data_IF_466115366518
#
_entry.id   IF_466115366518
#
_cell.length_a   1.000
_cell.length_b   1.000
_cell.length_c   1.000
_cell.angle_alpha   90.00
_cell.angle_beta   90.00
_cell.angle_gamma   90.00
#
_symmetry.space_group_name_H-M   'P 1'
#
loop_
_entity.id
_entity.type
_entity.pdbx_description
1 polymer ?
#
# COMPACT_ATOMS: atom_id res chain seq x y z
N UNK A 1 8.88 -6.30 -13.81
CA UNK A 1 9.09 -5.76 -12.35
C UNK A 1 8.00 -6.93 -11.24
N UNK A 2 8.28 -6.99 -10.08
CA UNK A 2 6.95 -8.03 -9.80
C UNK A 2 5.99 -6.94 -8.71
N UNK A 3 4.83 -7.05 -8.83
CA UNK A 3 4.36 -6.48 -8.56
C UNK A 3 3.01 -7.12 -7.63
N UNK A 4 2.33 -6.56 -6.49
CA UNK A 4 1.23 -7.41 -5.35
C UNK A 4 -0.32 -7.76 -6.45
N UNK A 5 0.03 -8.79 -6.40
CA UNK A 5 -1.76 -9.63 -6.89
C UNK A 5 -2.59 -10.69 -5.77
N UNK A 6 -3.64 -9.77 -6.00
CA UNK A 6 -4.95 -10.36 -4.56
C UNK A 6 -5.92 -11.54 -5.45
N UNK A 7 -5.82 -12.35 -4.56
CA UNK A 7 -7.16 -13.30 -5.06
C UNK A 7 -8.34 -13.55 -4.52
N UNK A 8 -9.08 -12.74 -4.97
CA UNK A 8 -10.72 -12.61 -3.94
C UNK A 8 -11.23 -13.79 -3.87
N UNK A 9 -10.94 -14.82 -4.83
CA UNK A 9 -11.84 -16.32 -3.46
C UNK A 9 -10.98 -16.75 -2.73
N UNK A 10 -9.90 -16.39 -2.80
CA UNK A 10 -9.09 -16.87 -1.51
C UNK A 10 -8.61 -15.61 -0.48
N UNK A 11 -9.14 -14.65 -0.11
CA UNK A 11 -8.97 -13.40 0.88
C UNK A 11 -10.28 -13.84 1.84
N UNK A 12 -9.88 -14.18 2.97
CA UNK A 12 -10.95 -14.58 4.12
C UNK A 12 -11.26 -13.23 4.61
N UNK A 13 -11.01 -12.54 4.60
CA UNK A 13 -11.65 -10.67 4.82
C UNK A 13 -10.88 -10.44 6.52
N UNK A 14 -9.64 -11.32 6.96
CA UNK A 14 -9.14 -11.57 8.23
C UNK A 14 -8.64 -10.13 8.73
N UNK A 15 -8.01 -9.39 7.43
CA UNK A 15 -7.45 -7.92 7.89
C UNK A 15 -5.99 -8.22 8.13
N UNK A 16 -5.26 -9.21 8.14
CA UNK A 16 -3.88 -9.32 8.92
C UNK A 16 -3.26 -8.61 8.04
N UNK A 17 -3.19 -8.63 6.52
CA UNK A 17 -2.09 -7.58 6.10
C UNK A 17 -2.62 -6.14 5.91
N UNK A 18 -3.52 -5.64 6.85
CA UNK A 18 -3.58 -4.63 6.95
C UNK A 18 -2.90 -4.01 8.50
N UNK A 19 -2.86 -5.04 9.23
CA UNK A 19 -1.72 -5.22 10.72
C UNK A 19 -0.41 -5.01 9.95
N UNK A 20 -0.37 -6.15 9.64
CA UNK A 20 1.11 -6.39 8.96
C UNK A 20 1.93 -5.29 8.03
N UNK A 21 1.01 -4.73 7.61
CA UNK A 21 1.48 -3.32 6.70
C UNK A 21 1.62 -2.71 7.80
N UNK A 22 1.01 -1.71 8.57
CA UNK A 22 1.17 -0.68 9.38
C UNK A 22 2.13 -1.54 10.31
N UNK A 23 2.55 -2.68 10.56
CA UNK A 23 3.96 -2.49 11.34
C UNK A 23 4.83 -2.83 10.66
N UNK A 24 4.88 -3.18 9.31
CA UNK A 24 6.11 -3.01 8.41
C UNK A 24 6.55 -1.27 8.71
N UNK A 25 5.62 -0.46 8.28
CA UNK A 25 5.43 1.09 7.94
C UNK A 25 6.15 1.41 9.57
N UNK A 26 5.90 1.35 10.65
CA UNK A 26 6.36 1.75 11.84
C UNK A 26 7.96 1.94 12.12
N UNK A 27 8.45 0.95 11.62
CA UNK A 27 9.73 0.44 10.92
C UNK A 27 10.22 0.30 12.49
N UNK A 28 9.67 -0.22 13.22
CA UNK A 28 9.82 -1.01 15.16
C UNK A 28 9.84 -2.24 14.68
N UNK A 29 10.80 -3.08 15.81
CA UNK A 29 10.70 -4.71 15.47
C UNK A 29 9.83 -5.23 16.25
N UNK A 30 9.28 -4.69 17.00
CA UNK A 30 8.31 -5.31 18.22
C UNK A 30 6.68 -5.20 17.78
N UNK A 31 6.28 -6.24 17.31
CA UNK A 31 4.66 -5.82 16.70
C UNK A 31 3.74 -4.68 18.07
N UNK A 32 4.20 -5.58 19.62
CA UNK A 32 3.49 -5.02 20.03
C UNK A 32 3.57 -3.65 20.40
N UNK A 33 4.71 -2.61 20.60
CA UNK A 33 4.82 -1.79 20.55
C UNK A 33 4.45 -0.86 19.14
N UNK A 34 4.42 -1.39 18.28
CA UNK A 34 4.24 -0.68 17.38
C UNK A 34 2.91 -0.55 17.14
N UNK A 35 1.82 -1.44 17.47
CA UNK A 35 0.75 -1.53 17.33
C UNK A 35 -0.25 -1.08 18.22
N UNK A 36 0.14 -1.85 19.69
CA UNK A 36 -0.98 -1.39 21.26
C UNK A 36 -1.18 -0.40 21.28
N UNK A 37 -2.50 -0.15 21.51
CA UNK A 37 -2.97 1.13 22.00
C UNK A 37 -3.26 2.40 20.53
N UNK A 38 -2.85 1.92 19.25
CA UNK A 38 -2.29 2.44 18.41
C UNK A 38 -3.17 2.75 17.74
N UNK A 39 -4.33 3.60 16.36
CA UNK A 39 -5.03 3.32 15.46
C UNK A 39 -4.02 3.02 14.22
N UNK A 40 -4.34 2.18 13.85
CA UNK A 40 -3.60 1.78 12.11
C UNK A 40 -3.68 2.53 10.89
N UNK A 41 -2.77 2.56 10.27
CA UNK A 41 -3.33 3.68 8.75
C UNK A 41 -2.18 2.72 8.03
N UNK A 42 -2.55 1.71 7.66
CA UNK A 42 -2.08 0.70 6.47
C UNK A 42 -2.31 1.12 5.28
N UNK A 43 -1.44 1.13 4.04
CA UNK A 43 -1.50 1.39 3.15
C UNK A 43 -2.47 0.46 1.92
N UNK A 44 -2.22 -1.16 2.69
CA UNK A 44 -3.23 -1.86 1.98
C UNK A 44 -4.49 -1.59 2.53
N UNK A 45 -5.97 -2.11 1.88
CA UNK A 45 -7.00 -2.02 3.10
C UNK A 45 -8.22 -2.98 2.42
N UNK A 46 -8.84 -3.87 3.43
CA UNK A 46 -9.82 -5.27 3.16
C UNK A 46 -11.05 -4.36 3.09
N UNK A 47 -11.59 -4.48 1.44
CA UNK A 47 -13.05 -4.33 1.54
C UNK A 47 -13.49 -5.39 1.16
N UNK A 48 -14.98 -5.23 2.07
CA UNK A 48 -15.73 -6.57 2.35
C UNK A 48 -17.10 -6.46 1.61
N UNK A 49 -17.52 -6.90 0.69
CA UNK A 49 -18.51 -7.00 0.00
C UNK A 49 -19.37 -7.98 -0.08
N UNK A 50 -19.63 -8.44 1.46
CA UNK A 50 -20.78 -9.81 1.39
C UNK A 50 -20.12 -10.77 1.83
N UNK A 51 -20.23 -11.61 0.63
CA UNK A 51 -19.39 -13.02 0.45
C UNK A 51 -17.91 -12.89 -0.73
N UNK A 52 -17.84 -11.69 -0.65
CA UNK A 52 -16.31 -11.69 -1.29
C UNK A 52 -15.71 -10.77 -0.58
N UNK A 53 -14.24 -10.54 -0.48
CA UNK A 53 -13.27 -9.74 0.15
C UNK A 53 -12.38 -9.43 -0.90
N UNK A 54 -11.75 -8.66 -0.57
CA UNK A 54 -10.43 -8.07 -1.60
C UNK A 54 -9.46 -6.93 -1.05
N UNK A 55 -8.33 -7.56 -0.92
CA UNK A 55 -7.27 -6.07 -0.49
C UNK A 55 -7.08 -5.31 -1.90
N UNK A 56 -7.07 -4.37 -1.51
CA UNK A 56 -6.66 -2.91 -2.75
C UNK A 56 -5.44 -2.64 -1.52
N UNK A 57 -4.30 -2.74 -2.62
CA UNK A 57 -3.11 -1.89 -2.51
C UNK A 57 -3.01 -0.89 -4.14
N UNK A 58 -1.75 -0.14 -3.56
CA UNK A 58 -1.13 0.71 -5.23
C UNK A 58 -0.84 -0.34 -6.37
N UNK A 59 -1.72 -0.31 -7.10
CA UNK A 59 -1.13 -1.31 -8.56
C UNK A 59 0.14 -0.76 -9.05
N UNK A 60 0.95 0.00 -9.05
CA UNK A 60 1.79 0.63 -10.00
C UNK A 60 1.77 0.92 -11.26
N UNK A 61 0.90 1.43 -11.63
CA UNK A 61 0.43 1.38 -13.36
C UNK A 61 1.47 2.42 -14.08
N UNK A 62 1.55 1.65 -15.06
CA UNK A 62 2.63 2.19 -15.75
C UNK A 62 2.13 3.52 -16.14
N UNK A 63 0.94 3.72 -16.71
CA UNK A 63 0.69 4.83 -16.93
C UNK A 63 -0.37 5.65 -15.96
N UNK A 64 0.78 5.91 -14.66
CA UNK A 64 -0.01 6.35 -13.56
C UNK A 64 -0.64 7.67 -13.56
N UNK A 65 -1.53 7.76 -13.73
CA UNK A 65 -2.45 8.77 -13.58
C UNK A 65 -2.10 10.23 -12.22
N UNK A 66 -2.09 9.56 -11.30
CA UNK A 66 -1.23 10.15 -10.20
C UNK A 66 0.12 10.98 -10.21
N UNK A 67 1.31 10.17 -11.29
CA UNK A 67 2.21 10.58 -11.63
C UNK A 67 1.93 12.06 -12.37
N UNK A 68 1.23 12.16 -13.72
CA UNK A 68 1.00 13.33 -14.31
C UNK A 68 0.15 14.48 -13.72
N UNK A 69 -0.64 13.63 -12.32
CA UNK A 69 -1.45 14.58 -11.69
C UNK A 69 -0.76 15.82 -10.43
N UNK A 70 0.38 15.30 -10.42
CA UNK A 70 1.09 16.05 -8.92
C UNK A 70 2.31 16.97 -9.60
N UNK A 71 1.47 18.13 -9.05
CA UNK A 71 2.03 19.47 -9.24
C UNK A 71 3.20 20.02 -8.61
N UNK A 72 3.96 18.85 -7.54
CA UNK A 72 5.55 18.85 -7.24
C UNK A 72 5.91 18.25 -7.55
N UNK A 73 6.01 17.11 -7.95
CA UNK A 73 6.94 15.73 -8.96
C UNK A 73 6.66 14.98 -7.74
N UNK A 74 6.53 14.88 -7.04
CA UNK A 74 6.54 14.15 -5.53
C UNK A 74 6.22 12.81 -5.77
N UNK A 75 5.62 11.97 -6.94
CA UNK A 75 5.31 11.16 -7.50
C UNK A 75 6.09 10.83 -8.71
N UNK A 76 6.77 10.04 -8.51
CA UNK A 76 7.56 9.60 -10.38
C UNK A 76 7.12 8.05 -10.38
N UNK A 77 7.70 7.42 -11.81
CA UNK A 77 7.28 5.99 -11.85
C UNK A 77 9.09 5.73 -12.21
N UNK A 78 9.53 5.20 -11.12
CA UNK A 78 10.76 4.29 -11.10
C UNK A 78 11.03 3.07 -10.90
N UNK A 79 11.95 2.08 -11.54
CA UNK A 79 12.02 0.94 -11.53
C UNK A 79 11.21 0.39 -11.83
N UNK A 80 10.10 0.69 -12.80
CA UNK A 80 8.35 -0.45 -12.74
C UNK A 80 8.14 -0.18 -11.65
N UNK A 81 8.32 1.19 -10.32
CA UNK A 81 7.13 1.29 -9.61
C UNK A 81 6.95 2.71 -9.32
N UNK A 82 5.40 3.01 -8.87
CA UNK A 82 4.68 4.35 -9.08
C UNK A 82 5.51 4.85 -7.24
N UNK A 83 6.39 5.32 -7.00
CA UNK A 83 7.41 5.80 -6.05
C UNK A 83 6.79 7.11 -5.69
N UNK A 84 6.81 8.00 -4.18
CA UNK A 84 6.28 8.85 -3.57
C UNK A 84 7.34 9.73 -2.29
N UNK A 85 8.42 10.20 -3.05
CA UNK A 85 9.01 11.35 -2.31
C UNK A 85 7.88 12.36 -1.17
N UNK A 86 7.93 12.05 0.04
CA UNK A 86 7.16 12.58 0.77
C UNK A 86 7.56 14.47 1.04
N UNK A 87 9.32 14.62 0.89
CA UNK A 87 9.73 15.78 1.32
C UNK A 87 9.60 16.81 0.33
N UNK A 88 8.78 16.16 -0.74
CA UNK A 88 8.18 16.86 -2.42
C UNK A 88 6.77 17.37 -2.35
N UNK A 89 5.82 16.30 -1.42
CA UNK A 89 4.59 16.67 -1.64
C UNK A 89 4.54 17.61 -0.74
N UNK A 90 3.13 18.26 -0.98
CA UNK A 90 2.41 19.55 -0.34
C UNK A 90 1.48 19.65 -0.08
N UNK A 91 1.01 18.46 -0.11
CA UNK A 91 -0.75 17.82 0.36
C UNK A 91 -1.93 18.31 -0.67
N UNK A 92 -1.36 18.95 -1.84
CA UNK A 92 -3.04 19.04 -2.48
C UNK A 92 -3.62 18.12 -2.30
N UNK A 93 -3.61 16.81 -2.48
CA UNK A 93 -4.29 15.25 -1.94
C UNK A 93 -5.01 15.35 -3.98
N UNK A 94 -4.54 16.09 -4.66
CA UNK A 94 -5.05 15.59 -6.49
C UNK A 94 -4.72 13.82 -6.62
N UNK A 95 -3.87 13.59 -6.00
CA UNK A 95 -3.42 11.82 -6.03
C UNK A 95 -4.26 11.15 -5.76
N UNK A 96 -4.88 11.59 -4.46
CA UNK A 96 -6.58 10.71 -3.94
C UNK A 96 -7.23 10.88 -4.55
N UNK A 97 -7.42 11.75 -5.35
CA UNK A 97 -9.11 12.02 -6.29
C UNK A 97 -8.79 11.16 -7.90
N UNK A 98 -7.72 11.31 -7.95
CA UNK A 98 -7.26 10.90 -9.15
C UNK A 98 -7.11 9.51 -9.55
N UNK A 99 -6.77 8.44 -8.16
CA UNK A 99 -6.35 7.16 -8.07
C UNK A 99 -7.75 6.28 -8.31
N UNK A 100 -7.85 5.51 -9.46
CA UNK A 100 -9.60 4.60 -9.79
C UNK A 100 -9.42 4.09 -8.82
N UNK A 101 -8.19 3.18 -7.71
CA UNK A 101 -8.47 2.20 -6.88
C UNK A 101 -8.78 2.69 -5.54
N UNK A 102 -8.46 3.88 -5.51
CA UNK A 102 -8.41 4.36 -3.93
C UNK A 102 -7.00 4.26 -3.20
N UNK A 103 -6.06 4.09 -3.72
CA UNK A 103 -4.83 3.05 -3.05
C UNK A 103 -3.87 4.23 -2.36
N UNK A 104 -4.07 5.65 -3.06
CA UNK A 104 -3.30 6.82 -2.22
C UNK A 104 -4.12 7.36 -1.08
N UNK A 105 -3.77 7.66 -0.15
CA UNK A 105 -4.24 8.30 1.06
C UNK A 105 -3.69 9.39 1.96
N UNK A 106 -4.64 10.08 2.79
CA UNK A 106 -3.58 11.39 3.82
C UNK A 106 -2.99 10.40 4.14
N UNK A 107 -1.81 11.22 4.77
CA UNK A 107 -1.11 10.54 6.00
C UNK A 107 -1.76 10.90 7.15
N UNK A 108 -1.60 9.97 8.46
CA UNK A 108 -2.16 10.10 9.49
C UNK A 108 -1.66 11.49 10.41
N UNK A 109 -0.73 12.38 10.07
CA UNK A 109 -0.65 13.67 10.56
C UNK A 109 -0.45 14.69 9.71
N UNK A 110 -1.14 14.54 8.64
CA UNK A 110 -1.23 15.47 7.36
C UNK A 110 -0.52 15.71 6.71
N UNK A 111 -0.65 16.84 5.91
CA UNK A 111 0.09 17.83 4.86
C UNK A 111 1.47 16.65 3.78
N UNK A 112 0.95 15.52 3.72
CA UNK A 112 1.22 14.83 2.66
C UNK A 112 0.42 13.73 2.42
N UNK A 113 0.90 13.05 1.30
CA UNK A 113 0.32 11.84 0.73
C UNK A 113 0.91 10.46 1.48
N UNK A 114 0.19 9.33 1.16
CA UNK A 114 0.72 8.18 1.16
C UNK A 114 0.09 6.95 0.60
N UNK A 115 0.96 6.03 -0.07
CA UNK A 115 0.68 4.85 -0.85
C UNK A 115 1.29 3.91 -0.48
N UNK A 116 1.37 2.66 -1.01
CA UNK A 116 1.94 1.52 -0.91
C UNK A 116 3.73 1.93 -1.62
N UNK A 117 4.63 1.39 -1.24
CA UNK A 117 5.85 1.35 -1.48
C UNK A 117 6.45 -0.05 -2.14
N UNK A 118 5.45 -1.01 -1.84
CA UNK A 118 6.11 -2.47 -1.90
C UNK A 118 7.13 -2.74 -1.04
N UNK A 119 6.79 -2.02 0.38
CA UNK A 119 8.04 -2.48 1.16
C UNK A 119 9.37 -2.50 0.76
N UNK A 120 9.92 -1.94 -0.02
CA UNK A 120 11.47 -2.24 -0.33
C UNK A 120 12.68 -2.02 0.26
N UNK A 121 12.12 -0.95 1.42
CA UNK A 121 13.20 -1.12 2.76
C UNK A 121 13.31 -2.46 3.23
N UNK A 122 12.55 -3.05 3.29
CA UNK A 122 12.38 -4.52 4.50
C UNK A 122 13.39 -5.38 3.68
N UNK A 123 14.08 -6.12 4.82
CA UNK A 123 15.14 -6.85 5.03
C UNK A 123 14.91 -8.04 4.19
N UNK A 124 13.51 -8.55 4.04
CA UNK A 124 13.26 -9.92 3.23
C UNK A 124 13.11 -9.77 2.04
N UNK A 125 13.01 -8.51 1.24
CA UNK A 125 12.76 -8.59 -0.20
C UNK A 125 11.69 -9.25 -0.77
N UNK A 126 10.26 -9.13 -0.13
CA UNK A 126 9.19 -9.49 -0.25
C UNK A 126 8.16 -8.80 0.72
N UNK A 127 7.15 -7.94 0.48
CA UNK A 127 6.44 -7.31 1.25
C UNK A 127 5.43 -7.91 2.19
N UNK A 128 5.44 -7.22 3.87
CA UNK A 128 5.04 -8.17 4.73
C UNK A 128 3.52 -8.30 4.49
N UNK A 129 2.43 -7.83 3.63
CA UNK A 129 1.00 -8.51 3.75
C UNK A 129 1.33 -9.74 2.45
N UNK A 130 1.95 -9.85 2.06
CA UNK A 130 2.26 -11.57 1.50
C UNK A 130 2.65 -12.44 2.19
N UNK A 131 4.07 -12.26 2.80
CA UNK A 131 4.17 -12.91 3.67
C UNK A 131 3.27 -13.49 5.18
N UNK A 132 2.45 -12.96 5.17
CA UNK A 132 1.79 -13.02 6.52
C UNK A 132 0.09 -13.04 6.43
N UNK A 133 -0.28 -13.56 4.71
CA UNK A 133 -1.41 -13.72 4.40
C UNK A 133 -1.60 -15.14 4.36
N UNK A 134 -2.55 -15.82 5.60
CA UNK A 134 -2.87 -17.29 6.11
C UNK A 134 -3.39 -17.68 4.88
N UNK A 135 -4.09 -17.30 4.09
CA UNK A 135 -4.65 -18.14 2.62
C UNK A 135 -3.98 -17.94 1.56
N UNK A 136 -2.94 -17.45 1.41
CA UNK A 136 -2.04 -17.03 0.24
C UNK A 136 -2.75 -16.65 -1.01
N UNK A 137 -3.78 -15.43 -0.51
CA UNK A 137 -5.00 -14.73 -1.40
C UNK A 137 -4.05 -13.70 -2.25
N UNK A 138 -2.60 -13.32 -1.44
CA UNK A 138 -1.46 -12.22 -1.74
C UNK A 138 -0.45 -12.68 -2.33
N UNK A 139 -0.71 -12.32 -3.25
CA UNK A 139 1.00 -12.77 -4.20
C UNK A 139 1.93 -11.46 -4.78
N UNK A 140 3.36 -11.70 -4.49
CA UNK A 140 3.93 -11.15 -5.50
C UNK A 140 4.71 -11.52 -6.63
N UNK A 141 4.36 -11.05 -7.45
CA UNK A 141 4.96 -11.63 -8.65
C UNK A 141 5.19 -10.91 -9.87
N UNK A 142 5.51 -11.31 -10.83
CA UNK A 142 5.48 -10.52 -12.12
C UNK A 142 4.56 -11.08 -13.21
N UNK A 143 3.86 -10.06 -13.71
CA UNK A 143 2.45 -10.72 -14.56
C UNK A 143 3.06 -9.91 -15.62
N UNK A 144 3.07 -10.28 -17.05
CA UNK A 144 2.82 -9.92 -18.41
C UNK A 144 1.85 -9.17 -18.50
#
# INVERSE_FOLDING_TARGET
>A
MKRIYVNEKWCLGCHLCEYECAFANSHLTDMVKALKGKAIHPKIRVEDGGDVHFAVNCRHCTDAVCVRSCISGALSFEDGMVAIDQSKCVGCLTCVLVCPFGAIMPAPEGGVAQKCMLCTDNLTGEPNCVRHCINNAIVYEERD
#
